data_IF_555865873505
#
_entry.id   IF_555865873505
#
_cell.length_a   1.000
_cell.length_b   1.000
_cell.length_c   1.000
_cell.angle_alpha   90.00
_cell.angle_beta   90.00
_cell.angle_gamma   90.00
#
_symmetry.space_group_name_H-M   'P 1'
#
loop_
_entity.id
_entity.type
_entity.pdbx_description
1 polymer ?
#
# COMPACT_ATOMS: atom_id res chain seq x y z
N UNK A 1 8.81 2.65 15.86
CA UNK A 1 8.30 1.86 16.57
C UNK A 1 7.48 3.11 17.73
N UNK A 2 6.76 2.95 18.00
CA UNK A 2 6.09 4.18 18.82
C UNK A 2 6.09 3.54 20.29
N UNK A 3 6.62 4.94 20.99
CA UNK A 3 7.20 4.50 22.25
C UNK A 3 5.54 5.23 22.90
N UNK A 4 4.78 4.13 23.02
CA UNK A 4 3.38 4.41 24.34
C UNK A 4 3.82 3.71 25.27
N UNK A 5 3.07 4.81 26.07
CA UNK A 5 2.94 4.61 27.30
C UNK A 5 1.15 4.26 27.95
N UNK A 6 0.96 3.84 29.15
CA UNK A 6 -0.21 3.15 29.31
C UNK A 6 -1.15 4.66 29.35
N UNK A 7 -2.33 4.39 28.57
CA UNK A 7 -3.23 5.21 28.76
C UNK A 7 -2.82 5.76 26.91
N UNK A 8 -2.03 5.75 26.49
CA UNK A 8 -1.84 6.03 24.52
C UNK A 8 -3.20 5.25 24.01
N UNK A 9 -3.73 6.02 22.82
CA UNK A 9 -4.52 5.55 21.83
C UNK A 9 -3.78 5.17 20.57
N UNK A 10 -3.70 4.40 20.19
CA UNK A 10 -3.16 3.98 18.90
C UNK A 10 -3.90 3.88 17.65
N UNK A 11 -4.36 5.22 17.00
CA UNK A 11 -5.35 5.07 15.37
C UNK A 11 -4.61 4.88 14.54
N UNK A 12 -4.87 3.70 13.76
CA UNK A 12 -3.85 3.22 12.36
C UNK A 12 -5.35 2.57 11.53
N UNK A 13 -4.76 2.77 9.58
CA UNK A 13 -5.75 2.18 9.11
C UNK A 13 -4.97 0.63 9.28
N UNK A 14 -6.22 -0.41 9.07
CA UNK A 14 -5.86 -1.74 8.98
C UNK A 14 -5.25 -2.21 7.79
N UNK A 15 -4.86 -1.34 6.51
CA UNK A 15 -3.63 -1.21 6.05
C UNK A 15 -2.48 -0.78 5.39
N UNK A 16 -2.60 -0.29 6.82
CA UNK A 16 -0.89 0.48 6.90
C UNK A 16 -0.06 -1.00 7.35
N UNK A 17 0.99 -0.40 7.09
CA UNK A 17 2.14 -1.76 7.14
C UNK A 17 2.65 -2.04 8.85
N UNK A 18 1.99 -3.22 9.38
CA UNK A 18 2.14 -3.12 10.42
C UNK A 18 2.41 -4.79 11.00
N UNK A 19 3.23 -4.80 11.97
CA UNK A 19 3.28 -5.87 12.25
C UNK A 19 3.42 -6.57 14.24
N UNK A 20 2.78 -7.39 14.53
CA UNK A 20 2.83 -7.74 16.13
C UNK A 20 3.96 -7.93 16.50
N UNK A 21 4.44 -7.78 17.58
CA UNK A 21 5.58 -8.03 18.23
C UNK A 21 5.98 -9.00 18.10
N UNK A 22 7.26 -10.07 17.41
CA UNK A 22 7.73 -11.20 17.85
C UNK A 22 7.52 -11.47 19.35
N UNK A 23 6.98 -12.49 19.87
CA UNK A 23 7.59 -13.21 20.53
C UNK A 23 9.13 -13.49 21.06
N UNK A 24 9.44 -13.42 21.99
CA UNK A 24 10.83 -13.23 22.39
C UNK A 24 10.86 -15.08 22.64
N UNK A 25 12.17 -15.60 22.40
CA UNK A 25 11.82 -16.95 22.76
C UNK A 25 11.89 -17.34 24.57
N UNK A 26 11.89 -16.41 25.01
CA UNK A 26 11.70 -16.50 27.05
C UNK A 26 10.28 -15.83 27.26
N UNK A 27 9.44 -15.98 26.00
CA UNK A 27 7.67 -15.18 26.11
C UNK A 27 7.35 -15.78 27.53
N UNK A 28 7.08 -17.03 27.99
CA UNK A 28 6.55 -17.93 28.85
C UNK A 28 7.28 -17.27 30.23
N UNK A 29 8.11 -16.43 30.19
CA UNK A 29 8.96 -16.17 31.38
C UNK A 29 8.43 -14.72 32.01
N UNK A 30 8.14 -14.02 30.76
CA UNK A 30 7.39 -12.81 31.02
C UNK A 30 6.09 -12.49 32.14
N UNK A 31 7.04 -11.93 33.37
CA UNK A 31 6.74 -11.84 34.56
C UNK A 31 6.75 -10.05 35.13
N UNK A 32 7.79 -9.54 33.98
CA UNK A 32 7.90 -8.00 34.04
C UNK A 32 7.30 -7.39 32.35
N UNK A 33 6.37 -6.76 33.06
CA UNK A 33 5.82 -5.92 31.84
C UNK A 33 4.94 -6.77 31.22
N UNK A 34 3.64 -7.24 31.55
CA UNK A 34 2.38 -7.55 30.84
C UNK A 34 1.72 -6.73 30.08
N UNK A 35 1.44 -6.77 28.73
CA UNK A 35 0.98 -5.67 28.02
C UNK A 35 -0.65 -6.48 27.75
N UNK A 36 -1.35 -5.04 28.51
CA UNK A 36 -2.48 -5.22 27.88
C UNK A 36 -3.06 -4.19 27.42
N UNK A 37 -4.08 -4.67 26.38
CA UNK A 37 -4.06 -4.31 25.07
C UNK A 37 -5.46 -4.19 24.47
N UNK A 38 -6.41 -3.09 25.02
CA UNK A 38 -7.71 -3.28 24.11
C UNK A 38 -7.79 -2.65 22.44
N UNK A 39 -8.11 -4.05 21.46
CA UNK A 39 -8.25 -3.21 20.30
C UNK A 39 -9.48 -3.49 20.23
N UNK A 40 -9.92 -2.04 18.78
CA UNK A 40 -11.53 -1.86 18.62
C UNK A 40 -11.23 -1.71 16.84
N UNK A 41 -12.26 -2.40 16.30
CA UNK A 41 -12.32 -2.52 14.72
C UNK A 41 -13.40 -1.22 14.87
N UNK A 42 -12.93 -0.22 13.79
CA UNK A 42 -13.96 0.65 13.48
C UNK A 42 -14.38 0.41 11.91
N UNK A 43 -15.30 0.14 11.57
CA UNK A 43 -15.54 0.02 9.80
C UNK A 43 -16.29 1.42 9.14
N UNK A 44 -15.71 1.56 8.15
CA UNK A 44 -16.68 2.81 7.42
C UNK A 44 -18.08 2.25 6.88
N UNK A 45 -19.01 3.20 7.05
CA UNK A 45 -20.35 1.94 6.85
C UNK A 45 -20.98 2.50 5.04
N UNK A 46 -19.99 3.49 5.02
CA UNK A 46 -20.91 4.31 3.80
C UNK A 46 -19.15 4.75 2.53
N UNK A 47 -19.36 4.52 1.53
CA UNK A 47 -18.39 5.40 0.57
C UNK A 47 -17.88 6.42 0.74
N UNK A 48 -17.09 6.88 0.33
CA UNK A 48 -16.11 8.27 0.57
C UNK A 48 -16.98 9.18 -0.44
N UNK A 49 -17.92 10.47 0.58
CA UNK A 49 -18.21 11.48 -0.61
C UNK A 49 -17.64 12.23 -0.67
N UNK A 50 -16.24 12.39 -0.54
CA UNK A 50 -15.17 13.36 -1.52
C UNK A 50 -15.47 15.21 -0.83
N UNK A 51 -14.89 15.38 0.22
CA UNK A 51 -14.21 16.46 0.80
C UNK A 51 -12.98 16.38 0.09
N UNK A 52 -11.87 16.89 -0.32
CA UNK A 52 -10.69 17.20 -0.06
C UNK A 52 -10.34 17.75 1.16
N UNK A 53 -9.69 17.13 1.27
CA UNK A 53 -8.72 17.76 2.95
C UNK A 53 -7.56 17.61 2.53
N UNK A 54 -7.42 17.84 1.26
CA UNK A 54 -6.24 18.01 0.83
C UNK A 54 -5.01 18.96 0.32
N UNK A 55 -4.49 19.02 1.98
CA UNK A 55 -3.48 20.24 2.46
C UNK A 55 -1.87 19.67 2.34
N UNK A 56 -2.24 18.32 2.20
CA UNK A 56 -0.91 17.19 2.70
C UNK A 56 -0.31 16.23 1.01
N UNK A 57 0.05 15.80 0.29
CA UNK A 57 0.41 15.41 -0.26
C UNK A 57 1.46 14.59 -0.07
N UNK A 58 1.67 13.38 1.11
CA UNK A 58 2.97 13.02 1.41
C UNK A 58 3.77 12.20 0.17
N UNK A 59 3.26 11.88 -1.26
CA UNK A 59 3.73 11.17 -2.16
C UNK A 59 4.55 12.48 -2.57
N UNK A 60 4.33 13.48 -2.17
CA UNK A 60 5.42 14.75 -3.17
C UNK A 60 6.70 15.39 -1.98
N UNK A 61 5.96 15.10 -0.72
CA UNK A 61 6.99 16.09 0.23
C UNK A 61 8.18 15.55 0.59
N UNK A 62 9.52 15.95 0.75
CA UNK A 62 10.51 15.33 0.85
C UNK A 62 10.67 15.10 2.88
N UNK A 63 9.34 15.86 3.94
CA UNK A 63 9.52 15.94 4.79
C UNK A 63 8.39 15.43 5.17
N UNK A 64 7.79 14.65 6.48
CA UNK A 64 6.71 14.79 6.76
C UNK A 64 6.18 15.87 7.68
N UNK A 65 5.35 16.90 7.29
CA UNK A 65 5.12 17.93 8.20
C UNK A 65 4.52 17.76 9.02
N UNK A 66 3.70 16.89 9.78
CA UNK A 66 3.15 16.60 10.90
C UNK A 66 4.44 16.13 11.81
N UNK A 67 5.24 15.32 11.32
CA UNK A 67 6.19 14.63 12.36
C UNK A 67 7.71 14.78 12.27
N UNK A 68 7.91 15.97 10.92
CA UNK A 68 9.00 16.02 10.61
C UNK A 68 10.31 14.79 10.25
N UNK A 69 9.47 13.27 10.11
CA UNK A 69 9.87 12.30 9.96
C UNK A 69 10.41 12.62 8.24
N UNK A 70 11.99 11.82 7.87
CA UNK A 70 12.26 11.90 6.62
C UNK A 70 12.08 11.35 5.37
N UNK A 71 10.84 11.73 4.00
CA UNK A 71 10.14 10.48 3.20
C UNK A 71 10.73 10.41 2.03
N UNK A 72 12.25 10.69 1.96
CA UNK A 72 13.30 10.81 0.93
C UNK A 72 13.73 9.18 0.77
N UNK A 73 13.66 8.54 1.94
CA UNK A 73 14.31 7.08 2.33
C UNK A 73 12.78 6.61 1.73
N UNK A 74 11.30 6.80 2.04
CA UNK A 74 10.68 5.95 1.56
C UNK A 74 10.39 5.48 0.21
N UNK A 75 10.06 4.42 0.37
CA UNK A 75 10.00 3.74 -1.31
C UNK A 75 8.71 3.79 -1.99
N UNK A 76 9.19 3.66 -3.34
CA UNK A 76 8.21 4.21 -4.60
C UNK A 76 6.50 3.21 -4.20
N UNK A 77 6.89 1.98 -4.07
CA UNK A 77 6.08 1.13 -3.56
C UNK A 77 5.11 1.77 -2.47
N UNK A 78 5.51 2.26 -1.34
CA UNK A 78 4.72 2.78 0.16
C UNK A 78 3.90 4.14 -0.52
N UNK A 79 5.16 4.83 -1.35
CA UNK A 79 4.04 6.27 -1.45
C UNK A 79 3.48 5.89 -2.86
N UNK A 80 3.62 4.84 -3.95
CA UNK A 80 2.22 4.48 -4.53
C UNK A 80 0.73 3.93 -4.02
N UNK A 81 1.23 2.92 -3.32
CA UNK A 81 0.20 2.75 -1.75
C UNK A 81 -0.42 4.09 -1.23
N UNK A 82 -0.03 4.69 -0.59
CA UNK A 82 -0.28 6.25 -0.30
C UNK A 82 -1.48 7.19 -1.18
N UNK A 83 -1.04 6.90 -2.38
CA UNK A 83 -1.55 7.55 -3.37
C UNK A 83 -2.85 7.23 -3.89
N UNK A 84 -2.92 5.63 -3.70
CA UNK A 84 -3.84 5.21 -4.17
C UNK A 84 -5.00 5.15 -2.65
N UNK A 85 -4.94 5.55 -1.56
CA UNK A 85 -5.66 5.15 -0.72
C UNK A 85 -5.74 6.97 -0.21
N UNK A 86 -5.15 7.67 -0.53
CA UNK A 86 -5.21 8.65 0.32
C UNK A 86 -6.32 9.20 -1.31
N UNK A 87 -6.49 9.15 -2.46
CA UNK A 87 -7.17 9.22 -3.43
C UNK A 87 -8.70 8.62 -3.80
N UNK A 88 -8.39 7.39 -3.08
CA UNK A 88 -10.02 6.76 -2.50
C UNK A 88 -10.89 6.82 -1.56
N UNK A 89 -10.07 7.66 -0.03
CA UNK A 89 -10.97 8.14 0.74
C UNK A 89 -11.38 9.52 0.66
N UNK A 90 -10.57 10.26 -0.54
CA UNK A 90 -10.93 11.37 -0.85
C UNK A 90 -12.64 11.52 -1.98
N UNK A 91 -12.25 10.25 -2.82
CA UNK A 91 -13.14 10.38 -3.85
C UNK A 91 -14.31 9.36 -4.02
N UNK A 92 -13.85 8.24 -3.10
CA UNK A 92 -14.57 6.79 -3.40
C UNK A 92 -14.22 6.00 -4.26
N UNK A 93 -13.24 6.53 -5.27
CA UNK A 93 -12.60 5.79 -6.60
C UNK A 93 -11.01 5.59 -6.61
N UNK A 94 -11.17 4.81 -7.26
CA UNK A 94 -9.73 4.69 -7.36
C UNK A 94 -9.46 5.76 -8.31
N UNK A 95 -7.84 6.08 -8.20
CA UNK A 95 -7.10 6.98 -8.87
C UNK A 95 -7.62 6.93 -10.62
N UNK A 96 -7.73 7.48 -11.18
CA UNK A 96 -7.42 7.71 -13.05
C UNK A 96 -5.67 7.29 -13.32
N UNK A 97 -5.99 6.51 -14.03
CA UNK A 97 -4.34 6.02 -14.80
C UNK A 97 -3.86 7.42 -15.28
N UNK A 98 -2.56 7.70 -14.57
CA UNK A 98 -1.70 8.38 -14.93
C UNK A 98 -1.31 8.76 -16.47
N UNK A 99 -2.26 9.72 -17.23
CA UNK A 99 -1.58 10.47 -18.74
C UNK A 99 -0.73 11.08 -18.88
N UNK A 100 0.28 10.26 -18.50
CA UNK A 100 1.76 11.35 -19.19
C UNK A 100 1.46 11.51 -20.47
N UNK A 101 1.00 12.84 -20.71
CA UNK A 101 1.18 13.53 -22.14
C UNK A 101 2.73 13.42 -23.10
N UNK A 102 3.41 13.20 -22.66
CA UNK A 102 4.98 12.72 -23.26
C UNK A 102 4.24 11.53 -24.10
N UNK A 103 4.55 11.36 -25.40
CA UNK A 103 4.36 10.23 -26.40
C UNK A 103 5.10 8.86 -25.97
N UNK A 104 5.02 7.80 -25.34
CA UNK A 104 5.70 6.69 -24.81
C UNK A 104 5.25 5.96 -25.81
N UNK A 105 6.52 5.36 -26.31
CA UNK A 105 6.17 4.22 -27.14
C UNK A 105 5.60 3.19 -26.66
N UNK A 106 4.52 2.04 -27.24
CA UNK A 106 4.17 1.14 -26.97
C UNK A 106 5.30 -0.05 -26.48
N UNK A 107 6.56 0.14 -26.56
CA UNK A 107 7.04 -0.93 -26.06
C UNK A 107 7.54 -0.16 -24.91
N UNK A 108 8.06 1.04 -24.23
CA UNK A 108 8.35 1.47 -23.17
C UNK A 108 6.98 1.16 -22.16
N UNK A 109 6.17 1.15 -22.12
CA UNK A 109 4.79 1.11 -21.73
C UNK A 109 4.87 -0.17 -21.14
N UNK A 110 5.48 -1.59 -22.36
CA UNK A 110 5.07 -2.91 -21.84
C UNK A 110 6.35 -2.99 -21.37
N UNK A 111 7.62 -2.18 -21.17
CA UNK A 111 8.53 -2.55 -20.55
C UNK A 111 8.40 -2.24 -19.18
N UNK A 112 8.00 -0.87 -18.78
CA UNK A 112 7.59 -0.50 -17.36
C UNK A 112 5.92 -1.61 -17.23
N UNK A 113 4.81 -2.18 -17.44
CA UNK A 113 4.49 -3.18 -16.62
C UNK A 113 5.12 -4.23 -16.46
N UNK A 114 6.29 -4.67 -17.18
CA UNK A 114 6.79 -6.02 -17.42
C UNK A 114 7.88 -6.08 -15.95
N UNK A 115 8.23 -5.10 -15.76
CA UNK A 115 9.02 -4.82 -14.64
C UNK A 115 8.29 -4.85 -13.32
N UNK A 116 7.26 -4.03 -13.30
CA UNK A 116 5.84 -3.78 -12.10
C UNK A 116 5.36 -5.59 -11.55
N UNK A 117 5.10 -6.07 -12.90
CA UNK A 117 5.11 -7.58 -12.50
C UNK A 117 6.12 -8.36 -12.24
N UNK A 118 7.48 -8.06 -12.35
CA UNK A 118 8.64 -8.50 -12.22
C UNK A 118 8.70 -8.03 -10.57
N UNK A 119 8.49 -7.01 -10.32
CA UNK A 119 8.50 -6.44 -8.64
C UNK A 119 7.42 -7.54 -7.90
N UNK A 120 6.21 -7.46 -8.54
CA UNK A 120 5.25 -8.06 -7.81
C UNK A 120 5.81 -9.64 -7.57
N UNK A 121 6.52 -9.84 -8.10
CA UNK A 121 7.00 -11.84 -8.13
C UNK A 121 8.21 -11.88 -7.14
N UNK A 122 9.03 -10.41 -6.83
CA UNK A 122 9.90 -10.61 -5.66
C UNK A 122 9.65 -11.43 -4.34
N UNK A 123 10.67 -12.43 -3.87
CA UNK A 123 10.61 -13.21 -2.56
C UNK A 123 10.75 -12.11 -1.63
N UNK A 124 10.42 -12.51 -0.64
CA UNK A 124 10.92 -11.82 0.83
C UNK A 124 9.55 -11.25 1.25
N UNK A 125 9.66 -11.29 2.63
CA UNK A 125 8.66 -10.75 3.36
C UNK A 125 8.53 -9.39 3.70
N UNK A 126 10.22 -8.72 3.41
CA UNK A 126 10.09 -7.93 3.66
C UNK A 126 9.83 -6.74 2.14
N UNK A 127 9.52 -7.52 0.85
CA UNK A 127 9.15 -7.00 -0.43
C UNK A 127 7.80 -6.68 -0.01
N UNK A 128 6.94 -7.21 0.44
CA UNK A 128 5.59 -6.77 0.39
C UNK A 128 5.11 -5.42 0.37
N UNK A 129 5.68 -4.76 1.05
CA UNK A 129 5.51 -3.01 0.77
C UNK A 129 5.55 -2.51 -1.14
N UNK A 130 6.85 -3.26 -1.22
CA UNK A 130 6.79 -3.36 -2.93
C UNK A 130 5.91 -3.82 -3.85
N UNK A 131 5.72 -4.79 -4.00
CA UNK A 131 4.49 -6.44 -4.00
C UNK A 131 3.44 -5.12 -3.81
N UNK A 132 3.09 -4.60 -3.56
CA UNK A 132 1.36 -3.97 -3.20
C UNK A 132 1.33 -2.59 -4.11
N UNK A 133 2.16 -2.37 -3.97
CA UNK A 133 2.74 -0.74 -4.36
C UNK A 133 2.78 -0.87 -6.34
N UNK A 134 3.64 -2.05 -6.63
CA UNK A 134 4.01 -2.37 -8.13
C UNK A 134 2.47 -2.92 -8.23
N UNK A 135 1.68 -3.56 -7.65
CA UNK A 135 0.32 -3.64 -8.08
C UNK A 135 -0.58 -2.74 -7.96
N UNK A 136 -0.43 -1.17 -7.12
CA UNK A 136 -0.97 -0.25 -7.61
C UNK A 136 -0.63 0.24 -8.84
N UNK A 137 0.51 0.63 -9.32
CA UNK A 137 1.85 1.27 -9.89
C UNK A 137 0.93 0.74 -11.80
N UNK A 138 0.54 -0.88 -11.42
CA UNK A 138 0.69 -1.67 -12.89
C UNK A 138 -0.99 -1.20 -13.10
N UNK A 139 -1.50 -1.08 -12.19
CA UNK A 139 -3.48 -1.00 -11.90
C UNK A 139 -3.53 0.56 -12.65
N UNK A 140 -2.86 1.80 -12.36
CA UNK A 140 -2.92 2.78 -13.14
C UNK A 140 -1.81 2.71 -14.48
N UNK A 141 -1.51 2.04 -15.01
CA UNK A 141 -0.83 2.31 -16.39
C UNK A 141 -1.52 2.51 -17.22
N UNK A 142 -1.41 3.47 -18.66
CA UNK A 142 -2.29 3.53 -19.81
C UNK A 142 -2.88 2.23 -20.35
N UNK A 143 -1.97 1.18 -20.59
CA UNK A 143 -1.95 -0.15 -21.16
C UNK A 143 -3.11 -0.99 -20.07
N UNK A 144 -4.59 -0.70 -19.69
CA UNK A 144 -5.54 -1.12 -19.07
C UNK A 144 -5.45 -2.66 -19.41
N UNK A 145 -5.85 -3.62 -20.57
CA UNK A 145 -5.50 -4.48 -21.18
C UNK A 145 -4.22 -5.29 -20.77
N UNK A 146 -3.11 -4.58 -20.80
CA UNK A 146 -1.82 -5.56 -20.13
C UNK A 146 -1.73 -5.43 -18.84
N UNK A 147 -2.12 -4.74 -18.10
CA UNK A 147 -2.41 -4.35 -16.75
C UNK A 147 -3.25 -5.76 -15.86
N UNK A 148 -4.66 -5.72 -16.72
CA UNK A 148 -5.14 -6.74 -16.55
C UNK A 148 -5.17 -8.22 -16.61
N UNK A 149 -4.25 -8.48 -17.86
CA UNK A 149 -3.62 -9.62 -17.91
C UNK A 149 -2.39 -10.08 -16.98
N UNK A 150 -1.81 -9.10 -16.64
CA UNK A 150 -0.76 -9.12 -15.56
C UNK A 150 -0.89 -9.34 -14.53
N UNK A 151 -2.17 -8.32 -14.18
CA UNK A 151 -2.90 -8.79 -12.50
C UNK A 151 -3.27 -10.16 -12.43
N UNK A 152 -4.16 -10.52 -13.66
CA UNK A 152 -4.64 -11.89 -12.93
C UNK A 152 -3.93 -12.90 -13.14
N UNK A 153 -2.79 -13.02 -13.97
CA UNK A 153 -1.57 -13.94 -13.51
C UNK A 153 -1.14 -13.88 -11.97
N UNK A 154 -1.32 -13.15 -11.76
CA UNK A 154 -0.76 -13.16 -9.99
C UNK A 154 -1.53 -13.92 -9.30
N UNK A 155 -2.75 -13.97 -9.68
CA UNK A 155 -3.43 -14.97 -9.16
C UNK A 155 -3.92 -16.71 -8.93
N UNK A 156 -2.71 -16.82 -10.15
CA UNK A 156 -2.66 -18.16 -10.13
C UNK A 156 -1.30 -18.65 -9.57
N UNK A 157 -0.90 -17.81 -8.77
CA UNK A 157 1.07 -17.44 -7.95
C UNK A 157 0.46 -18.70 -6.48
N UNK A 158 1.61 -19.42 -6.47
CA UNK A 158 1.94 -20.41 -5.54
C UNK A 158 1.26 -19.41 -3.70
N UNK A 159 2.23 -18.48 -3.89
CA UNK A 159 2.52 -17.13 -2.67
C UNK A 159 0.96 -16.96 -2.73
N UNK A 160 0.62 -16.94 -1.48
CA UNK A 160 -0.46 -16.00 -1.11
C UNK A 160 -0.65 -14.55 -1.49
N UNK A 161 1.16 -14.03 -0.70
CA UNK A 161 0.90 -12.69 -0.74
C UNK A 161 0.90 -11.47 -2.28
N UNK A 162 1.39 -12.58 -3.09
CA UNK A 162 1.50 -12.24 -4.83
C UNK A 162 -0.30 -12.65 -5.20
N UNK A 163 -0.85 -13.23 -4.76
CA UNK A 163 -2.34 -13.50 -5.28
C UNK A 163 -3.01 -12.25 -4.86
N UNK A 164 -2.79 -12.05 -3.10
CA UNK A 164 -2.88 -10.69 -2.64
C UNK A 164 -2.71 -9.62 -3.40
N UNK A 165 -1.87 -9.45 -3.32
CA UNK A 165 -1.44 -8.24 -4.35
C UNK A 165 -2.25 -7.54 -5.69
N UNK A 166 -2.05 -9.04 -6.50
CA UNK A 166 -2.41 -9.02 -7.60
C UNK A 166 -4.30 -8.50 -7.22
N UNK A 167 -5.17 -9.36 -6.33
CA UNK A 167 -6.67 -8.64 -6.01
C UNK A 167 -6.74 -7.27 -5.57
N UNK A 168 -5.17 -6.83 -4.98
CA UNK A 168 -5.59 -5.10 -4.86
C UNK A 168 -5.46 -4.15 -6.35
N UNK A 169 -4.48 -5.01 -6.88
CA UNK A 169 -4.72 -4.39 -8.34
C UNK A 169 -5.29 -4.26 -9.07
N UNK A 170 -6.60 -5.58 -9.22
CA UNK A 170 -7.58 -5.88 -10.12
C UNK A 170 -8.64 -4.27 -9.29
N UNK A 171 -9.17 -4.72 -7.97
CA UNK A 171 -9.46 -3.59 -7.37
C UNK A 171 -9.58 -2.32 -7.51
N UNK A 172 -8.35 -1.83 -7.73
CA UNK A 172 -7.53 -1.00 -8.39
C UNK A 172 -8.10 -0.51 -9.72
N UNK A 173 -8.09 -1.84 -10.51
CA UNK A 173 -8.50 -1.32 -11.97
C UNK A 173 -10.18 -1.77 -12.12
N UNK A 174 -11.28 -1.71 -11.07
CA UNK A 174 -12.71 -1.37 -10.88
C UNK A 174 -13.34 -3.33 -11.67
N UNK A 175 -12.01 -3.94 -11.68
CA UNK A 175 -12.60 -5.40 -12.51
C UNK A 175 -12.52 -6.71 -11.24
#
# INVERSE_FOLDING_TARGET
VAPLRAGSVLLYSHNTFHRGNHRRDDWRQWTENPRFMWRFWIYRTNEPSGTDSGEVDWCEESVDPLTGFDLTEVSSGIKSTWRYHKHWLETGKPPSPKIDDTIQSNEYLKKQALQLFGQMLEKGDEKEPIRIGAAYELAAIRDQVLAKVLLRKTLLNERESVRRAGTYGLVALGT
#
